data_IF_855054913632
#
_entry.id   IF_855054913632
#
_cell.length_a   1.000
_cell.length_b   1.000
_cell.length_c   1.000
_cell.angle_alpha   90.00
_cell.angle_beta   90.00
_cell.angle_gamma   90.00
#
_symmetry.space_group_name_H-M   'P 1'
#
loop_
_entity.id
_entity.type
_entity.pdbx_description
1 polymer ?
#
# COMPACT_ATOMS: atom_id res chain seq x y z
N UNK A 1 -13.74 -18.36 -19.27
CA UNK A 1 -14.97 -18.55 -20.15
C UNK A 1 -15.63 -16.99 -20.76
N UNK A 2 -15.08 -15.39 -20.40
CA UNK A 2 -15.14 -15.02 -20.97
C UNK A 2 -13.92 -14.23 -21.46
N UNK A 3 -12.51 -14.64 -21.33
CA UNK A 3 -11.29 -14.36 -22.12
C UNK A 3 -11.10 -15.64 -23.07
N UNK A 4 -11.47 -16.76 -23.01
CA UNK A 4 -11.27 -17.48 -24.03
C UNK A 4 -12.73 -17.93 -24.74
N UNK A 5 -13.40 -17.36 -25.68
CA UNK A 5 -14.59 -17.75 -26.19
C UNK A 5 -14.65 -18.94 -26.64
N UNK A 6 -15.55 -19.92 -26.66
CA UNK A 6 -15.84 -20.92 -27.24
C UNK A 6 -17.02 -20.19 -28.43
N UNK A 7 -16.32 -20.85 -29.79
CA UNK A 7 -16.80 -20.17 -31.15
C UNK A 7 -16.34 -18.43 -31.31
N UNK A 8 -15.42 -17.76 -30.84
CA UNK A 8 -15.16 -16.71 -31.75
C UNK A 8 -13.56 -16.52 -31.19
N UNK A 9 -12.91 -15.44 -32.34
CA UNK A 9 -11.72 -14.68 -31.52
C UNK A 9 -11.54 -14.00 -30.50
N UNK A 10 -10.09 -13.95 -29.57
CA UNK A 10 -10.37 -12.99 -28.84
C UNK A 10 -9.91 -11.77 -28.90
N UNK A 11 -10.53 -10.65 -28.08
CA UNK A 11 -10.70 -9.44 -28.68
C UNK A 11 -8.75 -8.47 -28.28
N UNK A 12 -8.63 -9.37 -27.26
CA UNK A 12 -6.92 -9.27 -27.00
C UNK A 12 -6.58 -10.97 -26.71
N UNK A 13 -5.95 -11.26 -27.26
CA UNK A 13 -5.04 -12.69 -27.14
C UNK A 13 -4.06 -13.11 -28.42
N UNK A 14 -3.96 -14.59 -28.18
CA UNK A 14 -3.36 -15.31 -29.37
C UNK A 14 -4.03 -16.16 -30.19
N UNK A 15 -4.05 -16.47 -30.95
CA UNK A 15 -5.17 -17.06 -31.92
C UNK A 15 -3.86 -17.96 -32.95
N UNK A 16 -4.49 -19.48 -33.49
CA UNK A 16 -3.34 -19.91 -34.45
C UNK A 16 -3.92 -19.61 -36.01
N UNK A 17 -3.21 -19.36 -37.08
CA UNK A 17 -3.91 -19.39 -38.32
C UNK A 17 -5.05 -20.01 -38.86
N UNK A 18 -5.01 -21.14 -38.31
CA UNK A 18 -6.28 -22.22 -38.63
C UNK A 18 -7.60 -21.73 -38.05
N UNK A 19 -7.28 -21.32 -36.65
CA UNK A 19 -9.06 -20.74 -36.55
C UNK A 19 -9.05 -19.49 -37.28
N UNK A 20 -8.90 -18.74 -37.62
CA UNK A 20 -9.31 -17.39 -38.44
C UNK A 20 -10.18 -18.23 -39.87
N UNK A 21 -9.55 -19.51 -40.35
CA UNK A 21 -9.90 -20.00 -41.83
C UNK A 21 -11.45 -20.43 -41.23
N UNK A 22 -11.57 -21.16 -40.28
CA UNK A 22 -12.71 -21.10 -39.78
C UNK A 22 -13.78 -20.72 -39.53
N UNK A 23 -13.59 -19.30 -39.51
CA UNK A 23 -14.85 -18.64 -38.92
C UNK A 23 -14.99 -17.87 -40.89
N UNK A 24 -16.29 -17.66 -40.83
CA UNK A 24 -17.10 -16.76 -41.99
C UNK A 24 -16.81 -15.41 -42.15
N UNK A 25 -16.09 -14.74 -42.99
CA UNK A 25 -16.24 -13.37 -42.90
C UNK A 25 -17.26 -12.59 -41.95
N UNK A 26 -17.01 -11.74 -40.81
CA UNK A 26 -17.99 -11.01 -40.20
C UNK A 26 -18.41 -11.42 -38.85
N UNK A 27 -18.13 -13.20 -38.73
CA UNK A 27 -18.31 -13.41 -37.75
C UNK A 27 -17.50 -14.54 -36.68
N UNK A 28 -16.58 -13.73 -36.63
CA UNK A 28 -14.95 -13.85 -36.36
C UNK A 28 -15.26 -13.51 -34.96
N UNK A 29 -15.64 -12.42 -34.33
CA UNK A 29 -16.07 -12.04 -33.12
C UNK A 29 -17.59 -12.01 -32.51
N UNK A 30 -17.57 -12.84 -31.49
CA UNK A 30 -19.06 -12.82 -30.75
C UNK A 30 -19.29 -11.60 -30.46
N UNK A 31 -20.54 -11.80 -29.31
CA UNK A 31 -21.43 -10.76 -28.90
C UNK A 31 -20.67 -9.73 -28.08
N UNK A 32 -20.33 -10.29 -27.17
CA UNK A 32 -19.38 -9.87 -25.90
C UNK A 32 -17.78 -9.17 -26.70
N UNK A 33 -17.85 -9.83 -27.56
CA UNK A 33 -16.46 -8.87 -28.20
C UNK A 33 -16.60 -8.09 -29.09
N UNK A 34 -17.72 -8.43 -29.69
CA UNK A 34 -18.31 -7.07 -30.31
C UNK A 34 -18.07 -5.69 -29.31
N UNK A 35 -19.15 -6.37 -28.31
CA UNK A 35 -19.20 -4.40 -27.46
C UNK A 35 -17.79 -4.35 -26.65
N UNK A 36 -16.36 -4.98 -26.60
CA UNK A 36 -15.43 -4.76 -25.97
C UNK A 36 -14.53 -3.88 -27.21
N UNK A 37 -14.59 -4.52 -28.53
CA UNK A 37 -14.06 -3.77 -29.44
C UNK A 37 -14.45 -2.24 -29.78
N UNK A 38 -15.72 -1.96 -29.91
CA UNK A 38 -16.90 -1.13 -29.83
C UNK A 38 -16.19 0.17 -28.67
N UNK A 39 -16.25 -0.67 -27.99
CA UNK A 39 -15.74 0.11 -26.41
C UNK A 39 -14.07 1.01 -26.41
N UNK A 40 -13.07 -0.19 -27.18
CA UNK A 40 -11.85 0.04 -26.98
C UNK A 40 -11.22 0.47 -28.08
N UNK A 41 -12.50 0.96 -29.16
CA UNK A 41 -12.20 1.88 -30.26
C UNK A 41 -13.18 3.34 -30.29
N UNK A 42 -13.42 3.44 -29.19
CA UNK A 42 -14.07 4.86 -29.03
C UNK A 42 -13.28 5.72 -28.37
N UNK A 43 -13.14 6.94 -28.99
CA UNK A 43 -12.46 8.21 -28.47
C UNK A 43 -13.26 8.69 -27.32
N UNK A 44 -14.13 8.50 -27.03
CA UNK A 44 -14.80 9.03 -25.47
C UNK A 44 -14.94 8.13 -24.17
N UNK A 45 -14.37 7.94 -23.88
CA UNK A 45 -13.68 7.19 -22.51
C UNK A 45 -14.92 7.11 -21.30
N UNK A 46 -15.55 8.18 -20.41
CA UNK A 46 -16.56 8.57 -19.06
C UNK A 46 -17.63 7.85 -19.28
N UNK A 47 -18.11 7.27 -20.17
CA UNK A 47 -19.70 6.90 -20.02
C UNK A 47 -19.77 5.70 -20.67
N UNK A 48 -18.83 5.13 -21.30
CA UNK A 48 -19.21 3.75 -22.57
C UNK A 48 -18.66 3.02 -21.63
N UNK A 49 -17.78 2.59 -20.43
CA UNK A 49 -17.19 1.65 -20.09
C UNK A 49 -18.15 1.48 -19.27
N UNK A 50 -19.01 1.88 -18.41
CA UNK A 50 -20.44 1.15 -17.37
C UNK A 50 -21.44 0.80 -18.31
N UNK A 51 -21.79 1.66 -19.44
CA UNK A 51 -22.94 1.12 -20.00
C UNK A 51 -22.20 -0.24 -21.06
N UNK A 52 -21.11 -0.54 -21.69
CA UNK A 52 -20.57 -1.81 -22.36
C UNK A 52 -20.67 -2.82 -20.88
N UNK A 53 -19.93 -2.46 -19.92
CA UNK A 53 -20.01 -3.81 -18.68
C UNK A 53 -21.27 -4.04 -18.24
N UNK A 54 -22.44 -3.60 -18.46
CA UNK A 54 -24.39 -3.46 -18.22
C UNK A 54 -23.89 -3.99 -19.14
N UNK A 55 -24.22 -3.91 -20.54
CA UNK A 55 -24.27 -4.66 -21.63
C UNK A 55 -23.95 -6.35 -22.15
N UNK A 56 -22.36 -6.40 -21.28
CA UNK A 56 -21.95 -7.49 -21.16
C UNK A 56 -22.67 -8.37 -19.85
N UNK A 57 -23.10 -7.78 -18.88
CA UNK A 57 -23.49 -8.33 -17.82
C UNK A 57 -24.77 -8.69 -18.28
N UNK A 58 -25.78 -8.11 -18.75
CA UNK A 58 -26.78 -8.00 -19.03
C UNK A 58 -26.68 -9.62 -20.47
N UNK A 59 -26.06 -9.14 -21.12
CA UNK A 59 -25.77 -10.52 -21.97
C UNK A 59 -25.71 -11.83 -21.74
N UNK A 60 -24.26 -12.03 -20.70
CA UNK A 60 -24.46 -13.05 -20.02
C UNK A 60 -25.91 -13.67 -19.31
N UNK A 61 -26.70 -13.00 -18.39
CA UNK A 61 -27.61 -13.52 -17.80
C UNK A 61 -28.69 -13.55 -18.97
N UNK A 62 -28.69 -12.83 -19.81
CA UNK A 62 -29.84 -13.50 -21.15
C UNK A 62 -29.59 -14.86 -21.69
N UNK A 63 -28.73 -14.97 -21.35
CA UNK A 63 -28.06 -16.47 -22.33
C UNK A 63 -27.71 -17.30 -21.71
N UNK A 64 -26.96 -17.35 -20.24
CA UNK A 64 -26.32 -18.32 -19.67
C UNK A 64 -27.85 -18.79 -18.64
N UNK A 65 -27.75 -17.68 -18.45
CA UNK A 65 -29.15 -17.62 -16.94
C UNK A 65 -30.93 -17.26 -16.85
N UNK A 66 -31.16 -17.71 -17.85
CA UNK A 66 -32.39 -16.53 -18.54
C UNK A 66 -33.19 -16.12 -17.39
N UNK A 67 -33.60 -17.28 -16.79
CA UNK A 67 -34.53 -16.80 -15.08
C UNK A 67 -34.10 -16.44 -14.05
N UNK A 68 -32.69 -15.84 -14.18
CA UNK A 68 -32.46 -15.14 -13.51
C UNK A 68 -32.69 -13.51 -14.42
N UNK A 69 -32.22 -13.46 -15.24
CA UNK A 69 -33.01 -12.38 -16.99
C UNK A 69 -34.40 -11.88 -16.05
N UNK A 70 -35.19 -13.15 -16.20
CA UNK A 70 -36.67 -13.00 -16.24
C UNK A 70 -37.12 -12.35 -14.76
N UNK A 71 -36.32 -12.68 -13.90
CA UNK A 71 -36.63 -12.07 -12.70
C UNK A 71 -36.42 -10.68 -12.30
N UNK A 72 -35.02 -10.08 -13.02
CA UNK A 72 -34.14 -9.22 -12.88
C UNK A 72 -35.30 -8.19 -13.39
N UNK A 73 -35.78 -8.44 -14.37
CA UNK A 73 -36.99 -7.66 -15.60
C UNK A 73 -38.21 -7.68 -15.22
N UNK A 74 -38.91 -8.46 -14.64
CA UNK A 74 -40.62 -8.79 -14.50
C UNK A 74 -40.41 -8.35 -13.01
N UNK A 75 -39.31 -7.78 -12.04
CA UNK A 75 -39.62 -7.10 -10.71
C UNK A 75 -40.32 -7.70 -9.74
N UNK A 76 -40.38 -9.44 -10.05
CA UNK A 76 -40.95 -10.52 -9.13
C UNK A 76 -39.71 -11.27 -8.81
N UNK A 77 -38.92 -10.32 -7.69
CA UNK A 77 -37.67 -10.98 -6.77
C UNK A 77 -38.27 -11.69 -5.26
N UNK A 78 -38.66 -12.63 -5.34
CA UNK A 78 -39.01 -13.11 -3.92
C UNK A 78 -37.61 -14.21 -3.76
N UNK A 79 -37.05 -14.31 -4.99
CA UNK A 79 -35.52 -15.75 -5.06
C UNK A 79 -34.37 -14.05 -5.07
N UNK A 80 -34.13 -12.79 -4.97
CA UNK A 80 -33.57 -12.19 -4.80
C UNK A 80 -32.92 -11.97 -3.07
N UNK A 81 -34.54 -11.94 -2.62
CA UNK A 81 -34.49 -11.90 -0.80
C UNK A 81 -33.50 -13.26 -0.54
N UNK A 82 -34.10 -14.17 -0.69
CA UNK A 82 -33.44 -15.18 -0.42
C UNK A 82 -31.94 -15.52 -0.71
N UNK A 83 -31.67 -15.22 -2.44
CA UNK A 83 -29.96 -15.37 -2.07
C UNK A 83 -29.48 -13.63 -1.33
N UNK A 84 -30.53 -12.63 -1.23
CA UNK A 84 -29.09 -11.96 -0.37
C UNK A 84 -29.33 -12.22 1.15
N UNK A 85 -30.27 -13.20 1.73
CA UNK A 85 -30.54 -13.75 2.23
C UNK A 85 -29.66 -14.92 3.28
N UNK A 86 -29.67 -15.77 1.98
CA UNK A 86 -28.25 -16.65 1.74
C UNK A 86 -26.98 -15.75 1.59
N UNK A 87 -26.85 -15.11 1.02
CA UNK A 87 -25.57 -14.24 1.09
C UNK A 87 -25.50 -13.92 2.12
N UNK A 88 -26.10 -13.29 3.24
CA UNK A 88 -26.17 -12.54 4.40
C UNK A 88 -25.86 -14.05 5.43
N UNK A 89 -26.27 -15.27 5.54
CA UNK A 89 -26.24 -15.99 6.07
C UNK A 89 -25.06 -17.18 5.82
N UNK A 90 -24.54 -17.04 4.59
CA UNK A 90 -23.63 -18.28 4.23
C UNK A 90 -22.12 -17.05 4.58
N UNK A 91 -22.43 -15.70 5.21
CA UNK A 91 -21.01 -14.72 5.32
C UNK A 91 -19.49 -15.04 4.20
N UNK A 92 -20.51 -14.74 3.03
CA UNK A 92 -19.50 -14.67 1.69
C UNK A 92 -19.41 -12.87 2.09
N UNK A 93 -18.46 -12.70 1.98
CA UNK A 93 -18.04 -10.98 1.46
C UNK A 93 -17.53 -10.74 0.32
N UNK A 94 -18.61 -10.45 -0.36
CA UNK A 94 -17.99 -9.65 -1.69
C UNK A 94 -16.83 -8.74 -1.03
N UNK A 95 -15.64 -9.06 -1.18
CA UNK A 95 -14.69 -7.84 -0.71
C UNK A 95 -15.13 -6.38 -1.33
N UNK A 96 -15.20 -6.15 -0.37
CA UNK A 96 -15.32 -4.28 -0.63
C UNK A 96 -14.02 -3.95 -1.74
N UNK A 97 -14.09 -3.45 -2.35
CA UNK A 97 -12.62 -3.06 -3.53
C UNK A 97 -11.99 -2.34 -2.09
N UNK A 98 -12.60 -1.79 -1.06
CA UNK A 98 -11.41 -1.25 0.37
C UNK A 98 -11.28 -2.00 1.10
N UNK A 99 -11.67 -3.00 1.43
CA UNK A 99 -11.83 -3.38 3.28
C UNK A 99 -10.62 -4.83 2.86
N UNK A 100 -9.76 -4.10 3.62
CA UNK A 100 -9.27 -5.24 4.77
C UNK A 100 -9.08 -6.61 4.18
N UNK A 101 -8.36 -7.11 2.92
CA UNK A 101 -7.30 -8.63 2.37
C UNK A 101 -6.84 -8.95 4.00
N UNK A 102 -7.02 -10.23 4.06
CA UNK A 102 -6.47 -10.96 4.98
C UNK A 102 -4.98 -10.89 5.33
N UNK A 103 -4.50 -9.45 4.16
CA UNK A 103 -2.98 -9.58 4.12
C UNK A 103 -2.13 -8.86 4.77
N UNK A 104 -3.31 -8.01 5.63
CA UNK A 104 -2.43 -6.62 6.07
C UNK A 104 -1.79 -6.89 7.27
N UNK A 105 -0.38 -6.46 7.57
CA UNK A 105 0.30 -6.85 8.75
C UNK A 105 -0.07 -6.13 9.99
N UNK A 106 -0.63 -6.89 11.31
CA UNK A 106 -0.93 -7.33 12.28
C UNK A 106 -0.34 -6.87 13.47
N UNK A 107 0.90 -6.87 13.46
CA UNK A 107 1.91 -6.68 14.82
C UNK A 107 3.50 -6.46 14.02
N UNK A 108 4.49 -5.39 14.42
CA UNK A 108 5.12 -5.25 14.03
C UNK A 108 6.04 -5.99 15.20
N UNK A 109 6.82 -7.34 15.22
CA UNK A 109 7.41 -8.07 16.46
C UNK A 109 6.60 -8.11 17.48
N UNK A 110 6.79 -7.26 18.63
CA UNK A 110 6.32 -7.12 19.85
C UNK A 110 5.23 -6.13 20.14
N UNK A 111 5.02 -5.41 18.92
CA UNK A 111 4.16 -4.30 19.11
C UNK A 111 2.70 -4.57 17.96
N UNK A 112 1.52 -4.30 18.56
CA UNK A 112 0.43 -5.07 18.09
C UNK A 112 -0.03 -3.47 17.10
N UNK A 113 -0.57 -4.22 15.66
CA UNK A 113 -1.07 -2.80 14.70
C UNK A 113 -2.67 -2.56 15.47
N UNK A 114 -2.99 -1.74 15.47
CA UNK A 114 -4.44 -1.19 15.83
C UNK A 114 -5.21 -1.39 14.27
N UNK A 115 -6.71 -2.44 14.50
CA UNK A 115 -7.20 -2.19 12.92
C UNK A 115 -7.49 -0.92 12.42
N UNK A 116 -7.64 -0.77 11.12
CA UNK A 116 -7.51 0.37 10.21
C UNK A 116 -9.67 0.93 10.88
N UNK A 117 -10.06 0.21 11.15
CA UNK A 117 -11.57 0.12 11.76
C UNK A 117 -11.64 0.83 12.83
N UNK A 118 -10.49 0.88 13.84
CA UNK A 118 -10.80 1.16 15.11
C UNK A 118 -9.84 2.63 15.05
N UNK A 119 -9.66 3.10 14.11
CA UNK A 119 -9.27 4.48 14.12
C UNK A 119 -9.96 5.47 13.93
N UNK A 120 -10.25 6.91 14.51
CA UNK A 120 -10.61 7.83 14.03
C UNK A 120 -10.66 8.17 12.59
N UNK A 121 -12.12 8.31 11.94
CA UNK A 121 -12.12 8.79 10.88
C UNK A 121 -11.00 10.37 10.25
N UNK A 122 -11.28 11.14 11.17
CA UNK A 122 -10.09 12.06 11.11
C UNK A 122 -8.59 11.60 10.73
N UNK A 123 -8.42 10.66 10.73
CA UNK A 123 -6.87 9.56 10.45
C UNK A 123 -7.23 8.76 9.29
N UNK A 124 -8.13 8.77 8.68
CA UNK A 124 -8.25 7.84 7.92
C UNK A 124 -9.16 8.64 6.58
N UNK A 125 -8.19 9.18 6.20
CA UNK A 125 -8.17 9.97 4.49
C UNK A 125 -8.76 9.28 3.83
N UNK A 126 -10.21 9.92 2.90
CA UNK A 126 -10.69 9.05 1.48
C UNK A 126 -10.07 9.45 0.12
N UNK A 127 -9.03 10.31 0.31
CA UNK A 127 -8.54 11.06 -0.76
C UNK A 127 -6.80 11.35 -0.87
N UNK A 128 -6.06 10.93 -1.99
CA UNK A 128 -4.79 11.06 -2.06
C UNK A 128 -4.16 12.71 -1.67
N UNK A 129 -5.12 13.54 -2.36
CA UNK A 129 -5.00 15.13 -2.36
C UNK A 129 -5.52 15.53 -0.66
N UNK A 130 -6.66 15.29 0.00
CA UNK A 130 -6.99 15.73 1.05
C UNK A 130 -5.62 15.38 2.07
N UNK A 131 -4.31 14.48 2.43
CA UNK A 131 -3.63 13.99 3.32
C UNK A 131 -3.13 15.34 3.24
N UNK A 132 -2.65 16.46 3.03
CA UNK A 132 -2.31 17.75 2.98
C UNK A 132 -2.61 18.52 4.64
N UNK A 133 -1.57 18.21 5.85
CA UNK A 133 -2.17 18.40 6.87
C UNK A 133 -2.26 20.29 7.13
N UNK A 134 -2.93 20.87 6.00
CA UNK A 134 -2.51 22.28 6.31
C UNK A 134 -3.76 23.00 6.61
N UNK A 135 -4.74 22.22 6.87
CA UNK A 135 -6.30 22.79 7.19
C UNK A 135 -6.83 21.85 8.40
N UNK A 136 -6.34 20.97 8.28
CA UNK A 136 -7.35 20.25 10.04
C UNK A 136 -7.06 19.91 11.04
N UNK A 137 -5.54 19.31 10.71
CA UNK A 137 -4.86 18.81 12.16
C UNK A 137 -3.86 19.86 12.27
N UNK A 138 -4.18 21.01 13.07
CA UNK A 138 -3.67 21.88 13.93
C UNK A 138 -3.14 21.19 15.04
N UNK A 139 -2.27 20.52 15.00
CA UNK A 139 -1.25 20.83 16.00
C UNK A 139 -0.48 22.01 16.12
N UNK A 140 -0.65 22.95 17.06
CA UNK A 140 -0.37 23.99 17.42
C UNK A 140 1.52 24.04 17.56
N UNK A 141 2.19 23.79 16.33
CA UNK A 141 3.91 23.68 16.30
C UNK A 141 4.34 24.74 16.84
N UNK A 142 3.76 26.03 16.92
CA UNK A 142 4.78 27.00 17.11
C UNK A 142 5.39 27.67 15.70
N UNK A 143 6.18 28.41 15.35
CA UNK A 143 6.71 28.77 14.75
C UNK A 143 8.03 27.69 13.61
N UNK A 144 8.37 27.06 14.54
CA UNK A 144 8.93 26.21 13.87
C UNK A 144 8.84 25.23 12.73
N UNK A 145 7.71 25.11 12.52
CA UNK A 145 6.48 24.72 11.70
C UNK A 145 7.04 23.83 10.17
N UNK A 146 8.22 25.11 9.57
CA UNK A 146 8.45 24.37 8.24
C UNK A 146 9.84 23.90 8.35
N UNK A 147 10.62 24.66 9.06
CA UNK A 147 11.82 23.80 9.13
C UNK A 147 12.13 22.38 9.64
N UNK A 148 11.76 21.64 10.39
CA UNK A 148 11.56 20.58 10.89
C UNK A 148 10.89 19.85 10.35
N UNK A 149 9.80 20.02 9.75
CA UNK A 149 8.54 19.16 8.74
C UNK A 149 9.47 18.86 7.26
N UNK A 150 10.09 19.60 6.97
CA UNK A 150 10.90 19.69 5.91
C UNK A 150 12.13 18.39 6.55
N UNK A 151 13.05 19.10 7.64
CA UNK A 151 14.15 17.76 7.98
C UNK A 151 14.05 16.55 7.79
N UNK A 152 13.65 15.94 8.32
CA UNK A 152 12.97 14.14 8.48
C UNK A 152 12.84 13.70 7.06
N UNK A 153 11.91 14.54 6.22
CA UNK A 153 11.80 13.87 4.72
C UNK A 153 12.93 14.35 3.79
N UNK A 154 14.15 15.61 4.15
CA UNK A 154 14.54 15.82 2.89
C UNK A 154 15.47 15.20 3.30
N UNK A 155 16.11 14.84 4.81
CA UNK A 155 17.13 13.83 4.76
C UNK A 155 17.78 12.60 3.79
N UNK A 156 16.40 12.02 4.37
CA UNK A 156 15.93 10.95 3.19
C UNK A 156 15.99 11.15 2.04
N UNK A 157 15.58 11.97 1.55
CA UNK A 157 15.77 12.23 -0.02
C UNK A 157 16.51 12.64 -0.76
N UNK A 158 17.17 13.44 0.68
CA UNK A 158 19.06 13.07 0.13
C UNK A 158 20.26 11.96 -0.05
N UNK A 159 20.26 11.23 1.09
CA UNK A 159 20.69 9.69 0.94
C UNK A 159 19.85 9.21 -0.06
N UNK A 160 19.27 8.99 -0.56
CA UNK A 160 18.50 8.08 -1.57
C UNK A 160 18.64 8.54 -2.88
N UNK A 161 18.84 9.89 -2.85
CA UNK A 161 19.17 10.85 -4.09
C UNK A 161 21.02 10.55 -4.32
N UNK A 162 21.53 10.80 -3.62
CA UNK A 162 23.09 10.00 -3.58
C UNK A 162 23.37 9.22 -3.75
N UNK A 163 22.26 7.85 -3.63
CA UNK A 163 22.71 6.40 -3.44
C UNK A 163 22.38 6.01 -5.04
N UNK A 164 22.10 6.61 -5.95
CA UNK A 164 22.04 6.35 -6.99
C UNK A 164 23.11 6.02 -8.25
N UNK A 165 23.10 4.62 -8.32
CA UNK A 165 23.69 4.32 -9.82
C UNK A 165 22.59 4.24 -10.81
N UNK A 166 23.31 4.09 -12.12
CA UNK A 166 22.72 4.41 -13.40
C UNK A 166 22.27 2.50 -13.89
N UNK A 167 21.51 2.55 -13.76
CA UNK A 167 21.17 0.72 -14.13
C UNK A 167 21.52 0.61 -15.89
N UNK A 168 22.51 -0.55 -15.80
CA UNK A 168 22.23 -1.01 -17.09
C UNK A 168 22.22 -2.82 -17.02
N UNK A 169 22.33 -3.35 -18.08
CA UNK A 169 21.77 -3.93 -18.04
C UNK A 169 21.86 -5.38 -17.03
N UNK A 170 20.58 -6.22 -16.83
CA UNK A 170 20.86 -7.08 -15.16
C UNK A 170 19.90 -8.34 -15.54
N UNK A 171 20.34 -9.21 -14.85
CA UNK A 171 19.42 -10.16 -14.25
C UNK A 171 18.00 -9.72 -13.22
N UNK A 172 16.76 -9.81 -13.17
CA UNK A 172 16.30 -9.59 -12.44
C UNK A 172 15.21 -10.82 -11.68
N UNK A 173 15.19 -10.89 -10.33
CA UNK A 173 14.53 -11.77 -9.87
C UNK A 173 13.17 -11.32 -8.70
N UNK A 174 12.40 -11.55 -9.18
CA UNK A 174 10.87 -11.47 -8.26
C UNK A 174 10.62 -12.58 -7.78
N UNK A 175 10.39 -12.38 -6.05
CA UNK A 175 9.49 -13.21 -5.61
C UNK A 175 8.70 -14.10 -6.37
N UNK A 176 8.57 -15.38 -6.65
CA UNK A 176 7.96 -15.84 -7.17
C UNK A 176 6.41 -16.32 -6.22
N UNK A 177 6.79 -16.35 -4.84
CA UNK A 177 5.95 -16.45 -4.43
C UNK A 177 4.93 -15.84 -3.29
N UNK A 178 4.20 -14.41 -4.55
CA UNK A 178 3.30 -13.53 -4.09
C UNK A 178 2.82 -12.51 -3.20
N UNK A 179 4.00 -12.83 -1.90
CA UNK A 179 3.38 -12.14 -0.71
C UNK A 179 4.26 -10.77 -0.74
N UNK A 180 5.29 -10.27 -1.15
CA UNK A 180 6.13 -9.49 -0.99
C UNK A 180 6.40 -8.50 -2.55
N UNK A 181 6.19 -7.58 -3.15
CA UNK A 181 5.61 -6.88 -4.36
C UNK A 181 7.34 -6.00 -4.37
N UNK A 182 8.45 -6.92 -4.52
CA UNK A 182 9.93 -6.75 -4.48
C UNK A 182 10.41 -7.39 -5.40
N UNK A 183 11.19 -6.67 -6.40
CA UNK A 183 12.38 -6.97 -7.21
C UNK A 183 13.98 -6.28 -6.85
N UNK A 184 14.44 -7.72 -7.01
CA UNK A 184 15.59 -7.70 -6.52
C UNK A 184 16.51 -7.80 -7.88
N UNK A 185 17.63 -6.81 -8.24
CA UNK A 185 18.77 -7.30 -9.70
C UNK A 185 19.86 -7.72 -9.25
N UNK A 186 20.97 -8.16 -10.12
CA UNK A 186 22.03 -8.16 -9.88
C UNK A 186 22.22 -7.17 -10.62
N UNK A 187 23.05 -6.15 -10.44
CA UNK A 187 24.65 -4.85 -10.97
C UNK A 187 25.87 -6.01 -11.22
N UNK A 188 26.31 -5.60 -12.90
CA UNK A 188 27.49 -5.64 -13.35
C UNK A 188 27.89 -4.75 -12.86
N UNK A 189 28.81 -4.19 -12.32
CA UNK A 189 29.46 -3.09 -12.13
C UNK A 189 31.39 -3.29 -12.43
N UNK A 190 31.57 -3.00 -13.73
CA UNK A 190 32.90 -3.24 -14.30
C UNK A 190 33.70 -2.54 -13.62
N UNK A 191 33.79 -1.72 -12.40
CA UNK A 191 34.74 -1.18 -11.27
C UNK A 191 34.80 -1.66 -9.95
N UNK A 192 33.93 -2.38 -9.45
CA UNK A 192 34.22 -3.06 -8.43
C UNK A 192 34.97 -4.40 -8.92
N UNK A 193 36.11 -4.80 -7.17
CA UNK A 193 36.94 -5.74 -7.40
C UNK A 193 36.62 -6.94 -7.60
N UNK A 194 35.19 -7.31 -8.62
CA UNK A 194 34.72 -9.23 -8.36
C UNK A 194 33.49 -8.76 -6.84
N UNK A 195 33.40 -8.69 -6.44
CA UNK A 195 32.35 -8.47 -5.93
C UNK A 195 30.87 -8.11 -6.37
N UNK A 196 29.94 -9.14 -6.09
CA UNK A 196 29.00 -8.81 -7.14
C UNK A 196 27.64 -7.67 -6.17
N UNK A 197 26.84 -6.89 -6.99
CA UNK A 197 26.30 -6.31 -5.92
C UNK A 197 24.48 -6.53 -6.36
N UNK A 198 23.72 -6.44 -5.43
CA UNK A 198 22.32 -6.69 -5.84
C UNK A 198 21.40 -5.30 -5.75
N UNK A 199 20.43 -4.89 -5.87
CA UNK A 199 19.54 -3.99 -6.45
C UNK A 199 18.49 -4.49 -5.68
N UNK A 200 17.44 -3.51 -4.78
CA UNK A 200 16.33 -3.83 -4.42
C UNK A 200 15.25 -3.00 -5.17
N UNK A 201 14.35 -3.08 -5.01
CA UNK A 201 12.94 -2.05 -5.75
C UNK A 201 11.91 -2.64 -5.87
N UNK A 202 10.53 -1.54 -5.55
CA UNK A 202 9.90 -2.01 -5.57
C UNK A 202 8.43 -2.19 -6.95
N UNK A 203 7.83 -3.21 -6.50
CA UNK A 203 6.72 -3.88 -8.04
C UNK A 203 5.33 -2.77 -7.45
N UNK A 204 4.38 -3.32 -8.44
CA UNK A 204 2.94 -3.34 -8.48
C UNK A 204 2.74 -4.72 -7.37
N UNK A 205 1.45 -4.72 -6.85
CA UNK A 205 0.81 -6.17 -6.15
C UNK A 205 0.93 -6.59 -6.83
N UNK A 206 0.19 -6.60 -8.44
CA UNK A 206 -1.09 -6.75 -8.94
C UNK A 206 0.28 -7.48 -10.38
N UNK A 207 1.49 -6.57 -10.42
CA UNK A 207 2.02 -6.95 -11.56
C UNK A 207 3.93 -6.64 -11.48
N UNK A 208 4.99 -7.21 -11.59
CA UNK A 208 5.94 -6.95 -11.39
C UNK A 208 6.66 -5.70 -12.19
N UNK A 209 5.49 -5.04 -12.73
CA UNK A 209 6.35 -3.87 -13.18
C UNK A 209 6.57 -2.53 -12.12
N UNK A 210 8.18 -2.29 -12.13
CA UNK A 210 8.72 -1.44 -11.27
C UNK A 210 8.12 -0.01 -10.78
N UNK A 211 7.53 0.12 -9.69
CA UNK A 211 6.72 1.63 -8.76
C UNK A 211 7.83 2.80 -9.88
N UNK A 212 7.41 3.66 -10.24
CA UNK A 212 8.47 4.62 -10.32
C UNK A 212 8.59 5.37 -9.54
N UNK A 213 9.95 6.07 -9.64
CA UNK A 213 11.07 6.56 -8.46
C UNK A 213 9.72 7.73 -7.81
N UNK A 214 9.43 8.80 -8.77
CA UNK A 214 8.76 9.62 -7.79
C UNK A 214 7.36 9.09 -7.15
N UNK A 215 6.49 8.17 -7.65
CA UNK A 215 5.45 7.83 -6.42
C UNK A 215 6.10 6.71 -5.62
N UNK A 216 7.50 6.29 -5.34
CA UNK A 216 7.73 5.99 -4.11
C UNK A 216 8.20 7.07 -3.22
N UNK A 217 8.95 7.66 -4.02
CA UNK A 217 9.51 8.87 -3.01
C UNK A 217 8.26 9.62 -2.45
N UNK A 218 7.22 10.05 -3.42
CA UNK A 218 5.94 11.00 -2.78
C UNK A 218 5.23 10.30 -1.47
N UNK A 219 5.31 9.09 -1.81
CA UNK A 219 5.05 7.99 -0.81
C UNK A 219 5.75 8.14 0.46
N UNK A 220 6.88 7.82 0.04
CA UNK A 220 7.63 7.58 1.83
C UNK A 220 7.72 9.13 2.32
N UNK A 221 7.56 10.20 1.26
CA UNK A 221 7.44 11.38 1.87
C UNK A 221 6.47 11.64 2.66
N UNK A 222 5.50 11.21 2.52
CA UNK A 222 3.72 11.27 3.37
C UNK A 222 4.44 10.54 4.07
N UNK A 223 4.88 8.76 4.81
CA UNK A 223 4.73 8.77 5.25
C UNK A 223 6.22 8.96 6.48
N UNK A 224 6.76 9.86 6.27
CA UNK A 224 7.61 10.44 6.77
C UNK A 224 6.92 11.77 7.67
N UNK A 225 6.21 12.51 6.65
CA UNK A 225 5.75 13.50 7.28
C UNK A 225 4.50 13.04 8.24
N UNK A 226 3.83 11.69 8.44
CA UNK A 226 2.63 11.63 9.71
C UNK A 226 3.82 10.95 10.69
N UNK A 227 5.10 9.68 10.35
CA UNK A 227 5.96 9.93 11.38
C UNK A 227 6.25 10.84 12.39
N UNK A 228 6.40 12.15 11.46
CA UNK A 228 7.11 13.28 12.50
C UNK A 228 6.10 13.80 12.92
N UNK A 229 4.56 13.63 12.80
CA UNK A 229 3.29 14.41 13.54
C UNK A 229 3.01 13.30 14.44
N UNK A 230 3.33 12.19 14.68
CA UNK A 230 3.68 11.10 15.82
C UNK A 230 4.00 11.72 17.11
N UNK A 231 5.96 11.88 16.48
CA UNK A 231 7.03 12.30 17.32
C UNK A 231 5.82 13.93 17.84
N UNK A 232 5.66 14.62 17.18
CA UNK A 232 5.31 15.89 17.89
C UNK A 232 4.10 15.41 18.72
N UNK A 233 3.06 14.85 19.12
CA UNK A 233 1.96 14.82 19.35
C UNK A 233 2.79 13.97 20.74
N UNK A 234 3.55 13.34 20.70
CA UNK A 234 4.07 13.12 22.15
C UNK A 234 5.00 14.08 22.65
N UNK A 235 5.83 14.84 21.90
CA UNK A 235 6.30 16.21 22.55
C UNK A 235 5.81 16.77 23.24
N UNK A 236 4.20 17.39 22.80
CA UNK A 236 3.08 17.98 23.20
C UNK A 236 2.38 17.63 24.42
N UNK A 237 2.11 16.01 24.00
CA UNK A 237 1.88 15.13 25.63
C UNK A 237 3.06 15.25 26.36
N UNK A 238 4.31 15.08 26.34
CA UNK A 238 4.96 15.19 27.68
C UNK A 238 5.18 16.64 28.35
N UNK A 239 5.30 17.41 27.82
CA UNK A 239 5.01 18.66 27.79
C UNK A 239 3.85 19.32 28.54
N UNK A 240 2.31 18.41 28.10
CA UNK A 240 1.48 19.29 28.79
C UNK A 240 1.42 18.45 30.30
N UNK A 241 2.01 17.27 30.43
CA UNK A 241 1.82 16.04 31.41
C UNK A 241 3.33 16.38 32.13
N UNK A 242 3.81 17.43 32.11
CA UNK A 242 5.07 18.00 32.78
C UNK A 242 6.30 16.69 32.68
N UNK A 243 6.21 15.94 31.97
CA UNK A 243 7.28 14.81 31.70
C UNK A 243 8.76 15.47 31.04
N UNK A 244 9.95 15.54 31.69
CA UNK A 244 11.20 15.99 31.25
C UNK A 244 11.99 14.93 30.77
N UNK A 245 12.46 15.01 29.76
CA UNK A 245 13.61 13.79 29.26
C UNK A 245 15.01 14.43 28.84
N UNK A 246 15.95 14.29 29.49
CA UNK A 246 17.12 14.71 29.61
C UNK A 246 18.01 14.85 28.20
N UNK A 247 17.42 14.32 27.19
CA UNK A 247 17.54 14.30 25.65
C UNK A 247 16.70 14.68 24.59
N UNK A 248 17.16 14.55 23.13
CA UNK A 248 16.11 14.80 22.23
C UNK A 248 16.23 13.58 21.50
N UNK A 249 14.57 13.53 21.15
CA UNK A 249 14.17 11.63 20.68
C UNK A 249 14.33 11.94 19.35
N UNK A 250 14.41 13.48 18.72
CA UNK A 250 13.75 13.64 17.26
C UNK A 250 15.27 12.71 16.42
N UNK A 251 16.57 13.64 16.93
CA UNK A 251 17.19 13.04 16.06
C UNK A 251 17.54 11.35 16.24
N UNK A 252 17.11 10.85 17.39
CA UNK A 252 17.07 9.54 17.40
C UNK A 252 16.48 8.48 16.82
N UNK A 253 15.24 9.00 16.66
CA UNK A 253 13.97 8.24 15.60
C UNK A 253 14.60 8.64 14.12
N UNK A 254 15.41 9.98 13.88
CA UNK A 254 15.66 10.00 12.64
C UNK A 254 16.82 9.30 11.98
N UNK A 255 17.65 9.19 13.27
CA UNK A 255 18.96 7.54 12.27
C UNK A 255 18.48 6.62 12.72
N UNK A 256 17.76 5.99 13.38
CA UNK A 256 17.00 4.80 13.63
C UNK A 256 16.26 4.35 12.18
N UNK A 257 15.48 5.58 11.93
CA UNK A 257 14.61 5.14 10.74
C UNK A 257 15.17 5.14 9.48
N UNK A 258 16.30 5.77 9.43
CA UNK A 258 17.52 5.47 8.39
C UNK A 258 17.91 4.29 8.22
N UNK A 259 18.93 4.23 9.09
CA UNK A 259 19.37 2.57 9.46
C UNK A 259 18.00 1.46 8.93
N UNK A 260 17.28 1.46 9.19
CA UNK A 260 15.83 0.74 9.33
C UNK A 260 15.76 0.64 7.68
N UNK A 261 15.86 1.37 7.10
CA UNK A 261 15.32 1.76 5.74
C UNK A 261 16.42 1.38 4.69
N UNK A 262 17.46 1.60 5.22
CA UNK A 262 18.89 2.21 3.63
C UNK A 262 20.11 1.28 4.47
N UNK A 263 20.36 1.27 5.41
CA UNK A 263 21.41 0.71 6.02
C UNK A 263 21.20 -1.14 6.18
N UNK A 264 21.84 -2.23 5.56
CA UNK A 264 22.10 -3.64 5.22
C UNK A 264 22.42 -3.97 7.22
N UNK A 265 21.42 -3.61 8.21
CA UNK A 265 21.38 -3.72 9.53
C UNK A 265 21.26 -5.94 9.18
N UNK A 266 22.92 -6.36 9.67
CA UNK A 266 22.79 -7.58 10.47
C UNK A 266 22.27 -8.68 9.31
N UNK A 267 22.45 -8.39 8.55
CA UNK A 267 22.53 -9.54 7.37
C UNK A 267 20.94 -9.39 6.82
N UNK A 268 19.98 -8.34 6.64
CA UNK A 268 18.82 -7.58 6.14
C UNK A 268 18.97 -6.84 5.39
N UNK A 269 18.37 -7.22 3.88
CA UNK A 269 18.19 -6.04 2.47
C UNK A 269 17.85 -4.70 2.76
N UNK A 270 18.08 -4.00 2.08
CA UNK A 270 17.32 -2.46 2.50
C UNK A 270 16.43 -2.39 1.81
N UNK A 271 15.04 -1.95 2.08
CA UNK A 271 14.09 -1.37 1.51
C UNK A 271 14.48 -0.70 0.09
N UNK A 272 15.28 -0.36 -0.20
CA UNK A 272 15.54 0.66 -1.80
C UNK A 272 17.08 0.33 -1.74
N UNK A 273 17.43 0.22 -2.98
CA UNK A 273 18.85 0.51 -3.04
C UNK A 273 19.54 -0.93 -3.10
N UNK A 274 20.95 -0.06 -3.55
CA UNK A 274 22.52 -1.52 -3.17
C UNK A 274 22.73 -2.09 -2.32
N UNK A 275 22.95 -3.29 -2.03
CA UNK A 275 23.55 -3.92 -1.15
C UNK A 275 24.62 -5.07 -2.01
N UNK A 276 25.87 -5.40 -0.90
CA UNK A 276 26.38 -6.30 -1.22
C UNK A 276 26.00 -8.01 -1.00
N UNK A 277 26.04 -8.65 -2.53
CA UNK A 277 26.17 -9.75 -2.73
C UNK A 277 27.20 -10.69 -1.59
N UNK A 278 26.93 -11.68 -0.82
CA UNK A 278 28.01 -12.36 -0.42
C UNK A 278 28.46 -13.72 -1.36
N UNK A 279 29.94 -14.31 -1.32
CA UNK A 279 30.53 -14.62 -2.24
C UNK A 279 29.97 -16.37 -2.57
N UNK A 280 29.09 -16.45 -3.28
CA UNK A 280 28.41 -18.20 -3.29
C UNK A 280 27.18 -17.81 -3.24
N UNK A 281 26.15 -16.62 -2.74
CA UNK A 281 24.97 -16.51 -2.76
C UNK A 281 24.14 -16.41 -4.25
N UNK A 282 23.47 -16.73 -4.46
CA UNK A 282 22.19 -16.70 -5.62
C UNK A 282 21.44 -15.63 -5.58
N UNK A 283 20.93 -15.11 -6.29
CA UNK A 283 19.98 -14.00 -6.12
C UNK A 283 18.30 -14.67 -5.59
N UNK A 284 18.16 -15.52 -6.38
CA UNK A 284 17.03 -16.44 -6.05
C UNK A 284 17.13 -17.02 -4.79
N UNK A 285 18.17 -17.06 -3.80
CA UNK A 285 17.90 -17.54 -2.29
C UNK A 285 17.53 -16.39 -1.50
N UNK A 286 17.09 -15.43 -1.96
CA UNK A 286 16.33 -14.33 -0.90
C UNK A 286 14.98 -14.41 -1.04
N UNK A 287 14.31 -14.27 0.47
CA UNK A 287 13.16 -14.34 0.74
C UNK A 287 12.52 -12.96 1.22
N UNK A 288 11.42 -12.92 1.62
CA UNK A 288 10.76 -12.18 2.28
C UNK A 288 11.37 -12.16 3.95
N UNK A 289 11.59 -13.24 4.23
CA UNK A 289 12.36 -12.87 5.57
C UNK A 289 13.79 -12.30 5.82
N UNK A 290 13.87 -11.91 4.63
CA UNK A 290 15.03 -10.76 4.45
C UNK A 290 15.19 -9.33 4.30
N UNK A 291 13.84 -9.35 4.81
CA UNK A 291 13.42 -7.83 4.86
C UNK A 291 12.66 -7.69 6.79
N UNK A 292 13.35 -6.34 7.26
CA UNK A 292 12.54 -6.36 8.60
C UNK A 292 11.25 -6.07 8.89
N UNK A 293 10.96 -6.35 9.81
CA UNK A 293 9.57 -6.03 9.90
C UNK A 293 9.18 -4.95 9.52
N UNK A 294 9.81 -3.61 9.45
CA UNK A 294 9.10 -2.22 9.36
C UNK A 294 9.60 -2.28 7.50
N UNK A 295 10.50 -2.78 7.14
CA UNK A 295 10.42 -2.61 5.54
C UNK A 295 9.61 -3.83 4.90
N UNK A 296 9.51 -4.91 5.62
CA UNK A 296 7.84 -5.36 5.07
C UNK A 296 6.42 -4.55 5.38
N UNK A 297 6.05 -3.65 6.42
CA UNK A 297 4.84 -2.89 6.80
C UNK A 297 5.43 -1.94 5.53
N UNK A 298 6.31 -1.05 5.16
CA UNK A 298 6.58 -0.01 4.32
C UNK A 298 6.77 -0.55 2.78
N UNK A 299 6.64 -2.09 2.85
CA UNK A 299 6.88 -2.22 1.65
C UNK A 299 4.86 -2.14 0.71
N UNK A 300 4.29 -3.04 2.14
CA UNK A 300 2.69 -3.15 1.75
C UNK A 300 1.95 -1.74 1.88
N UNK A 301 2.31 -0.64 2.97
CA UNK A 301 2.28 0.86 2.41
C UNK A 301 2.67 1.35 1.28
N UNK A 302 3.68 1.30 0.83
CA UNK A 302 4.15 1.75 -0.75
C UNK A 302 3.29 1.42 -1.53
N UNK A 303 3.32 -0.09 -1.50
CA UNK A 303 2.44 -0.80 -2.91
C UNK A 303 1.37 -0.62 -2.91
N UNK A 304 0.57 -0.74 -1.75
CA UNK A 304 -1.10 -0.45 -1.91
C UNK A 304 -1.54 0.69 -2.57
N UNK A 305 -2.38 0.23 -3.66
CA UNK A 305 -3.52 1.66 -3.78
C UNK A 305 -3.89 2.67 -2.93
N UNK A 306 -4.50 2.41 -1.93
CA UNK A 306 -5.04 2.92 -0.45
C UNK A 306 -4.52 3.36 0.32
N UNK A 307 -3.25 3.64 0.25
CA UNK A 307 -1.65 3.76 0.99
C UNK A 307 -1.88 4.67 1.58
N UNK A 308 -3.04 6.27 1.24
CA UNK A 308 -3.35 7.03 2.08
C UNK A 308 -4.20 7.07 3.16
N UNK A 309 -5.19 5.72 3.24
CA UNK A 309 -5.88 5.35 4.58
C UNK A 309 -5.01 5.29 5.96
N UNK A 310 -3.97 4.84 5.17
CA UNK A 310 -3.20 3.80 6.41
C UNK A 310 -1.80 4.35 6.70
N UNK A 311 -1.54 5.72 6.41
CA UNK A 311 -0.64 6.45 6.86
C UNK A 311 -0.29 6.67 8.34
N UNK A 312 -1.20 7.09 8.75
CA UNK A 312 -1.42 7.04 10.69
C UNK A 312 -1.00 6.27 11.13
N UNK A 313 -1.82 4.84 10.40
CA UNK A 313 -2.00 3.83 11.19
C UNK A 313 -0.22 3.05 11.14
N UNK A 314 0.48 3.22 9.70
CA UNK A 314 1.63 2.65 9.82
C UNK A 314 2.24 3.46 10.52
N UNK A 315 2.82 4.76 10.58
CA UNK A 315 3.52 5.98 11.00
C UNK A 315 3.21 5.43 12.79
N UNK A 316 2.31 5.45 13.54
CA UNK A 316 1.98 5.43 14.59
C UNK A 316 2.58 3.19 15.05
N UNK A 317 2.01 3.02 14.04
CA UNK A 317 2.82 1.48 14.32
C UNK A 317 4.32 1.07 14.45
N UNK A 318 4.56 2.46 13.60
CA UNK A 318 6.33 1.97 13.94
C UNK A 318 6.64 3.08 14.75
N UNK A 319 6.54 4.07 14.65
CA UNK A 319 6.28 4.78 15.96
C UNK A 319 6.55 4.68 17.40
N UNK A 320 4.93 4.19 17.51
CA UNK A 320 5.10 2.71 19.13
C UNK A 320 6.17 1.41 19.20
N UNK A 321 6.68 0.91 18.13
CA UNK A 321 7.67 -0.15 17.86
C UNK A 321 8.96 0.63 18.51
N UNK A 322 8.85 1.92 18.30
CA UNK A 322 10.41 2.03 17.77
C UNK A 322 10.66 2.22 19.45
N UNK A 323 9.44 2.94 19.87
CA UNK A 323 9.74 4.29 21.24
C UNK A 323 9.80 2.43 22.51
N UNK A 324 8.94 1.38 22.30
CA UNK A 324 8.74 0.14 22.88
C UNK A 324 10.10 -0.56 22.71
N UNK A 325 11.03 -0.63 21.87
CA UNK A 325 12.04 -1.46 21.57
C UNK A 325 13.48 -0.87 22.03
N UNK A 326 13.38 0.71 22.01
CA UNK A 326 14.93 1.45 21.54
C UNK A 326 14.60 1.99 22.96
N UNK A 327 13.26 2.42 23.88
CA UNK A 327 13.06 3.01 24.81
C UNK A 327 12.04 2.84 26.04
N UNK A 328 12.47 1.52 25.96
CA UNK A 328 11.16 0.35 27.12
C UNK A 328 10.80 1.35 28.48
N UNK A 329 11.57 1.53 28.83
CA UNK A 329 11.23 2.39 30.15
C UNK A 329 10.87 3.35 30.19
N UNK A 330 11.16 4.03 28.74
CA UNK A 330 10.33 6.09 28.75
C UNK A 330 9.39 5.28 28.30
N UNK A 331 8.97 4.58 27.04
CA UNK A 331 7.52 4.20 27.07
C UNK A 331 6.72 3.28 28.53
N UNK A 332 7.41 2.80 28.67
CA UNK A 332 6.60 2.38 30.37
C UNK A 332 6.20 3.33 31.09
N UNK A 333 6.63 4.71 31.47
CA UNK A 333 6.95 5.61 31.78
C UNK A 333 5.74 6.78 31.09
N UNK A 334 5.14 6.51 29.83
CA UNK A 334 4.08 7.37 29.52
C UNK A 334 3.07 6.45 29.46
N UNK A 335 2.93 5.30 29.05
CA UNK A 335 2.09 4.33 28.41
C UNK A 335 2.20 2.86 29.60
N UNK A 336 0.52 3.18 30.00
CA UNK A 336 1.10 1.81 30.91
C UNK A 336 0.56 0.19 29.95
N UNK A 337 0.54 0.17 28.59
CA UNK A 337 0.34 -0.58 27.93
C UNK A 337 0.17 -0.13 26.49
N UNK A 338 0.14 -1.20 25.26
CA UNK A 338 0.09 -0.84 23.90
C UNK A 338 -1.48 -0.25 23.58
N UNK A 339 -2.24 -0.74 24.12
CA UNK A 339 -3.84 -0.15 23.93
C UNK A 339 -3.72 1.45 24.35
N UNK A 340 -3.31 1.60 25.70
CA UNK A 340 -2.88 3.18 26.17
C UNK A 340 -2.18 4.14 25.25
N UNK A 341 -1.40 3.63 24.75
CA UNK A 341 -0.30 4.48 23.78
C UNK A 341 -1.13 4.33 22.93
N UNK A 342 -1.99 3.64 22.31
CA UNK A 342 -3.14 4.23 20.47
C UNK A 342 -3.90 5.10 20.75
N UNK A 343 -5.07 4.98 22.63
CA UNK A 343 -5.79 5.84 22.78
C UNK A 343 -5.26 7.33 23.13
N UNK A 344 -4.31 7.55 23.87
CA UNK A 344 -3.32 8.43 24.03
C UNK A 344 -3.05 9.35 22.37
N UNK A 345 -2.43 8.79 21.66
CA UNK A 345 -1.84 9.25 20.58
C UNK A 345 -2.68 9.45 19.23
N UNK A 346 -4.08 8.75 19.21
CA UNK A 346 -5.18 8.75 18.04
C UNK A 346 -5.83 10.00 18.52
N UNK A 347 -5.97 9.97 20.12
CA UNK A 347 -6.81 11.29 20.92
C UNK A 347 -6.41 12.40 20.65
N UNK A 348 -4.53 12.74 20.60
CA UNK A 348 -3.98 13.94 20.67
C UNK A 348 -3.87 14.59 19.51
N UNK A 349 -3.96 13.59 17.96
CA UNK A 349 -3.28 14.19 16.50
C UNK A 349 -4.61 13.88 16.17
N UNK A 350 -5.75 13.69 16.52
CA UNK A 350 -7.27 13.24 16.11
C UNK A 350 -8.08 15.09 16.38
N UNK A 351 -7.86 16.34 15.61
CA UNK A 351 -8.65 17.35 15.39
C UNK A 351 -9.67 17.57 15.88
N UNK A 352 -10.59 16.49 15.82
CA UNK A 352 -11.75 16.58 16.04
C UNK A 352 -12.26 16.46 17.69
N UNK A 353 -11.18 16.21 18.20
CA UNK A 353 -11.48 15.76 19.56
C UNK A 353 -10.63 17.01 20.92
N UNK A 354 -9.74 17.88 20.17
CA UNK A 354 -9.56 19.43 20.90
C UNK A 354 -10.73 20.53 20.76
N UNK A 355 -11.81 20.10 19.83
CA UNK A 355 -13.01 20.72 20.03
C UNK A 355 -13.73 20.60 21.56
N UNK A 356 -14.02 19.14 21.82
CA UNK A 356 -14.87 18.74 23.34
C UNK A 356 -14.45 19.20 24.68
N UNK A 357 -12.63 19.60 24.91
CA UNK A 357 -12.30 19.90 25.90
C UNK A 357 -12.34 21.59 25.96
N UNK A 358 -12.83 22.36 25.06
CA UNK A 358 -13.05 23.81 25.77
C UNK A 358 -13.79 24.37 25.97
N UNK A 359 -15.25 23.29 26.05
CA UNK A 359 -16.24 24.04 27.03
C UNK A 359 -16.73 23.12 28.20
N UNK A 360 -15.66 23.33 29.67
CA UNK A 360 -16.83 22.88 30.89
C UNK A 360 -15.65 24.32 31.62
#
# INVERSE_FOLDING_TARGET
MIFEPQNSLPVIGRFRSQDIQAFTKGKEFGTIQKMLITLLSSTIRSRRETQTAMMIISNYYENECPEVSHALKSGQIPHLRSLVIQYKSSGVRIGSVFDEGSSWIQELGNFPIRHLKQLPESLKPNFFTTDTPKGRIRVNLGPRKEEVKEELSDNVMKIFSARNSYMSQSFSFNFNDSKLPVLIKLIKNAGNQGRKHGWVWLCYNSNPIPIQRQTVMNKLKKFMSHLNICHYALLRHMKNTKYEIGFELQPLLINWINEVLFDVNKNKLPLLGEFALEDGKSIDSFSPDDFNVIQTLLICLITSQNSHRRNFQASLSVFGYWLKNMYGRLYSQLFKNDEEYWDILTQIIDPEMDHHIGHE
#
